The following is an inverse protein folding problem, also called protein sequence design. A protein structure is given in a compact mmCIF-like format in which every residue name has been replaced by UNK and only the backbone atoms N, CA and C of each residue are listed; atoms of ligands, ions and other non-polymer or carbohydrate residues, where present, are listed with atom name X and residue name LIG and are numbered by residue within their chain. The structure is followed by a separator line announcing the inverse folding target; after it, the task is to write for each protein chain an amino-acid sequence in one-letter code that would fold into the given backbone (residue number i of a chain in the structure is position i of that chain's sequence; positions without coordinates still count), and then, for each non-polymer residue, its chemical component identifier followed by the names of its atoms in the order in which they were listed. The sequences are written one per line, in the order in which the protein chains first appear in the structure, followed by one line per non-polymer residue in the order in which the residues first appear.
data_IF_021143388441
#
_entry.id   IF_021143388441
#
_cell.length_a   1.000
_cell.length_b   1.000
_cell.length_c   1.000
_cell.angle_alpha   90.00
_cell.angle_beta   90.00
_cell.angle_gamma   90.00
#
_symmetry.space_group_name_H-M   'P 1'
#
loop_
_entity.id
_entity.type
_entity.pdbx_description
1 polymer ?
#
# COMPACT_ATOMS: atom_id res chain seq x y z
N UNK A 1 -10.77 -0.05 7.43
CA UNK A 1 -9.18 -0.43 7.28
C UNK A 1 -8.97 -0.61 8.56
N UNK A 2 -7.98 0.18 9.10
CA UNK A 2 -7.42 -0.47 10.15
C UNK A 2 -8.08 -0.97 10.85
N UNK A 3 -9.35 -0.73 11.61
CA UNK A 3 -10.23 -1.43 12.00
C UNK A 3 -10.53 -2.73 11.94
N UNK A 4 -10.73 -3.18 10.73
CA UNK A 4 -11.25 -4.04 10.25
C UNK A 4 -9.85 -5.19 9.84
N UNK A 5 -9.04 -4.82 9.95
CA UNK A 5 -7.77 -5.42 10.25
C UNK A 5 -7.30 -6.21 11.75
N UNK A 6 -7.47 -5.16 13.03
CA UNK A 6 -7.57 -5.51 13.83
C UNK A 6 -8.98 -6.70 14.34
N UNK A 7 -9.91 -6.42 13.66
CA UNK A 7 -11.40 -7.32 13.74
C UNK A 7 -10.98 -8.54 13.04
N UNK A 8 -10.54 -8.77 12.07
CA UNK A 8 -9.86 -10.03 11.63
C UNK A 8 -8.97 -10.69 12.12
N UNK A 9 -8.15 -9.73 12.74
CA UNK A 9 -7.00 -10.58 13.99
C UNK A 9 -7.35 -10.97 15.28
N UNK A 10 -8.56 -10.62 15.69
CA UNK A 10 -9.47 -10.95 16.71
C UNK A 10 -10.56 -12.80 15.88
N UNK A 11 -11.34 -12.03 15.23
CA UNK A 11 -12.11 -13.13 14.57
C UNK A 11 -10.99 -14.79 14.13
N UNK A 12 -10.15 -14.59 13.72
CA UNK A 12 -9.17 -15.40 13.60
C UNK A 12 -7.84 -16.22 15.28
N UNK A 13 -8.95 -15.42 15.95
CA UNK A 13 -7.98 -15.62 17.15
C UNK A 13 -6.40 -15.30 17.11
N UNK A 14 -5.80 -14.80 16.37
CA UNK A 14 -4.29 -14.85 16.09
C UNK A 14 -3.73 -14.36 17.53
N UNK A 15 -2.68 -14.57 17.68
CA UNK A 15 -1.84 -13.88 19.05
C UNK A 15 -0.99 -12.72 18.09
N UNK A 16 -0.35 -12.02 19.17
CA UNK A 16 0.73 -11.16 18.51
C UNK A 16 1.13 -11.15 16.90
N UNK A 17 0.67 -10.63 15.75
CA UNK A 17 0.85 -11.08 14.47
C UNK A 17 2.15 -9.76 13.94
N UNK A 18 3.03 -10.54 13.06
CA UNK A 18 3.97 -9.38 12.16
C UNK A 18 2.83 -8.74 11.22
N UNK A 19 2.68 -7.72 10.92
CA UNK A 19 1.55 -6.19 10.31
C UNK A 19 3.14 -6.02 9.03
N UNK A 20 2.86 -6.31 7.60
CA UNK A 20 3.43 -5.78 6.62
C UNK A 20 2.36 -4.96 5.76
N UNK A 21 2.47 -3.85 5.16
CA UNK A 21 1.66 -3.26 4.35
C UNK A 21 2.52 -2.63 3.43
N UNK A 22 1.90 -2.38 1.91
CA UNK A 22 2.63 -1.84 0.75
C UNK A 22 1.69 -1.06 0.59
N UNK A 23 2.25 0.57 0.33
CA UNK A 23 1.82 1.94 -0.35
C UNK A 23 0.69 1.91 0.65
N UNK A 24 -0.93 2.18 0.47
CA UNK A 24 -1.93 2.59 1.51
C UNK A 24 -2.26 1.31 2.19
N UNK A 25 -1.84 -0.13 2.50
CA UNK A 25 -1.42 -0.97 3.43
C UNK A 25 -0.58 -0.81 4.50
N UNK A 26 0.86 0.15 4.49
CA UNK A 26 1.75 0.14 4.85
C UNK A 26 0.99 1.56 5.79
N UNK A 27 0.28 2.56 5.86
CA UNK A 27 -0.63 3.51 6.62
C UNK A 27 -1.61 2.79 7.14
N UNK A 28 -2.07 1.77 6.62
CA UNK A 28 -3.05 0.76 7.41
C UNK A 28 -2.60 0.18 8.29
N UNK A 29 -1.34 -0.31 8.01
CA UNK A 29 -0.61 -1.01 9.11
C UNK A 29 -0.24 0.02 10.07
N UNK A 30 0.55 0.57 10.11
CA UNK A 30 0.88 2.06 11.02
C UNK A 30 -0.23 2.44 12.02
N UNK A 31 -1.27 2.44 11.13
CA UNK A 31 -2.60 2.93 12.34
C UNK A 31 -2.70 1.39 12.84
N UNK A 32 -3.03 0.92 12.81
CA UNK A 32 -2.97 -0.82 13.45
C UNK A 32 -2.18 -0.88 14.73
N UNK A 33 -0.82 -0.45 14.62
CA UNK A 33 0.45 -0.55 15.26
C UNK A 33 0.27 0.36 16.45
N UNK A 34 -0.34 1.84 15.69
CA UNK A 34 -0.35 3.35 16.86
C UNK A 34 -1.39 2.63 17.83
N UNK A 35 -2.86 1.98 17.23
CA UNK A 35 -3.67 2.02 17.80
C UNK A 35 -4.15 0.60 18.65
N UNK A 36 -3.23 -0.39 18.04
CA UNK A 36 -3.38 -1.82 18.89
C UNK A 36 -2.33 -2.66 19.08
N UNK A 37 -1.05 -1.81 19.62
CA UNK A 37 0.39 -1.78 19.29
C UNK A 37 0.21 -3.02 20.22
N UNK A 38 -0.55 -4.17 21.29
CA UNK A 38 -0.50 -4.90 21.92
C UNK A 38 -0.64 -6.23 20.87
N UNK A 39 -1.16 -5.77 19.79
CA UNK A 39 -1.37 -7.04 18.38
C UNK A 39 -0.63 -7.17 17.56
N UNK A 40 0.79 -6.38 17.48
CA UNK A 40 1.63 -6.67 16.64
C UNK A 40 2.83 -6.57 17.46
N UNK A 41 3.63 -8.22 16.90
CA UNK A 41 5.13 -7.98 16.91
C UNK A 41 5.55 -7.03 16.53
N UNK A 42 5.84 -6.96 15.23
CA UNK A 42 6.79 -6.33 14.48
C UNK A 42 5.90 -5.49 13.28
N UNK A 43 6.14 -4.36 12.81
CA UNK A 43 5.62 -3.57 11.65
C UNK A 43 6.71 -3.81 10.49
N UNK A 44 5.79 -3.62 9.50
CA UNK A 44 6.59 -3.26 7.58
C UNK A 44 6.17 -2.44 7.03
N UNK A 45 6.15 -1.18 7.25
CA UNK A 45 5.51 -0.25 6.45
C UNK A 45 6.36 -0.28 4.78
N UNK A 46 5.65 -0.43 4.10
CA UNK A 46 6.76 -0.98 2.66
C UNK A 46 5.98 0.25 2.04
N UNK A 47 7.51 1.08 1.55
CA UNK A 47 7.17 2.60 0.49
C UNK A 47 6.05 3.36 0.65
N UNK A 48 5.76 3.57 1.74
CA UNK A 48 5.05 4.87 2.27
C UNK A 48 5.40 5.28 3.89
N UNK A 49 5.09 6.58 4.42
CA UNK A 49 5.05 7.50 5.39
C UNK A 49 3.93 8.01 5.87
N UNK A 50 3.71 7.87 7.13
CA UNK A 50 2.96 8.37 8.00
C UNK A 50 2.88 10.17 8.07
N UNK A 51 2.72 10.35 6.54
CA UNK A 51 2.52 11.98 6.76
C UNK A 51 1.27 12.26 5.18
N UNK A 52 0.79 13.10 5.45
CA UNK A 52 -0.20 13.84 4.46
C UNK A 52 0.55 14.21 3.38
N UNK A 53 0.70 13.15 2.01
CA UNK A 53 1.20 13.94 1.23
C UNK A 53 -0.21 13.83 0.25
N UNK A 54 -0.29 15.17 -0.50
CA UNK A 54 -1.04 15.48 -1.65
C UNK A 54 -0.91 14.56 -2.57
N UNK A 55 -1.39 13.35 -3.26
CA UNK A 55 -1.32 12.26 -4.01
C UNK A 55 -0.95 12.64 -5.50
N UNK A 56 0.13 13.20 -5.62
CA UNK A 56 0.76 13.69 -7.72
C UNK A 56 1.08 12.10 -7.82
N UNK A 57 0.30 11.39 -7.73
CA UNK A 57 -0.06 9.76 -7.70
C UNK A 57 -0.64 9.66 -9.17
N UNK A 58 0.02 8.22 -9.75
CA UNK A 58 -0.68 7.75 -10.75
C UNK A 58 -1.74 6.92 -10.72
N UNK A 59 -1.98 6.60 -9.22
CA UNK A 59 -3.02 6.20 -9.02
C UNK A 59 -4.68 6.53 -9.44
N UNK A 60 -4.71 8.32 -9.55
CA UNK A 60 -5.51 8.97 -10.13
C UNK A 60 -5.76 8.89 -11.32
N UNK A 61 -4.64 8.91 -12.18
CA UNK A 61 -4.94 8.09 -13.54
C UNK A 61 -5.09 6.77 -14.24
N UNK A 62 -4.57 5.78 -12.98
CA UNK A 62 -5.08 4.12 -13.14
C UNK A 62 -6.61 4.55 -12.93
N UNK A 63 -7.49 5.09 -11.77
CA UNK A 63 -8.79 4.90 -11.49
C UNK A 63 -9.64 5.26 -12.59
N UNK A 64 -9.04 6.57 -13.51
CA UNK A 64 -9.88 6.90 -14.63
C UNK A 64 -9.63 6.32 -15.41
N UNK A 65 -8.59 5.24 -16.04
CA UNK A 65 -8.26 4.33 -16.95
C UNK A 65 -9.17 3.46 -16.90
N UNK A 66 -9.22 2.83 -15.32
CA UNK A 66 -10.25 1.79 -14.86
C UNK A 66 -11.96 1.84 -15.00
N UNK A 67 -12.37 2.91 -14.57
CA UNK A 67 -13.83 3.60 -14.64
C UNK A 67 -14.06 3.79 -16.41
N UNK A 68 -13.06 4.30 -17.41
CA UNK A 68 -13.24 4.36 -18.72
C UNK A 68 -13.19 2.33 -19.34
N UNK A 69 -12.54 2.02 -18.19
CA UNK A 69 -12.67 0.35 -19.12
C UNK A 69 -14.05 -0.28 -19.00
N UNK A 70 -14.89 0.20 -17.58
CA UNK A 70 -16.21 0.11 -16.93
C UNK A 70 -17.59 0.45 -17.67
N UNK A 71 -16.87 2.08 -18.65
CA UNK A 71 -18.03 2.67 -19.03
C UNK A 71 -18.22 1.94 -20.55
N UNK A 72 -16.81 1.30 -21.00
CA UNK A 72 -17.25 0.49 -22.47
C UNK A 72 -17.62 -0.56 -22.69
N UNK A 73 -17.87 -1.32 -21.36
CA UNK A 73 -18.52 -2.76 -21.52
C UNK A 73 -17.70 -3.51 -22.42
N UNK A 74 -16.03 -3.74 -22.19
CA UNK A 74 -15.47 -4.17 -22.59
C UNK A 74 -15.37 -5.68 -22.61
N UNK A 75 -15.53 -6.53 -23.59
CA UNK A 75 -15.75 -8.04 -23.12
C UNK A 75 -14.41 -8.93 -23.35
N UNK A 76 -12.89 -8.34 -23.08
CA UNK A 76 -11.76 -8.93 -23.67
C UNK A 76 -10.72 -7.87 -22.90
N UNK A 77 -9.95 -8.60 -21.99
CA UNK A 77 -9.02 -8.51 -21.13
C UNK A 77 -7.68 -7.27 -21.75
N UNK A 78 -7.77 -7.81 -23.71
CA UNK A 78 -6.68 -7.08 -24.46
C UNK A 78 -7.16 -5.95 -24.65
N UNK A 79 -8.68 -5.54 -24.96
CA UNK A 79 -9.14 -4.52 -24.98
C UNK A 79 -9.63 -3.47 -24.19
N UNK A 80 -9.39 -3.91 -23.04
CA UNK A 80 -9.18 -3.23 -20.94
C UNK A 80 -7.60 -2.75 -21.07
N UNK A 81 -6.71 -3.63 -22.01
CA UNK A 81 -5.12 -3.33 -21.57
C UNK A 81 -4.70 -2.30 -22.62
N UNK A 82 -5.48 -1.92 -23.78
CA UNK A 82 -5.54 -1.19 -24.90
C UNK A 82 -5.90 0.64 -24.43
N UNK A 83 -7.39 0.49 -23.99
CA UNK A 83 -7.56 1.46 -22.70
C UNK A 83 -6.45 1.73 -21.65
N UNK A 84 -5.86 1.13 -21.07
CA UNK A 84 -5.09 1.31 -19.87
C UNK A 84 -3.96 1.79 -20.27
N UNK A 85 -3.41 1.53 -22.03
CA UNK A 85 -1.79 2.06 -22.62
C UNK A 85 -1.89 4.02 -22.39
N UNK A 86 -3.13 4.33 -22.42
CA UNK A 86 -3.46 5.95 -22.38
C UNK A 86 -3.23 6.46 -21.17
N UNK A 87 -3.12 5.68 -20.33
CA UNK A 87 -2.80 5.99 -18.70
C UNK A 87 -1.84 5.23 -17.97
N UNK A 88 -1.41 4.74 -18.54
CA UNK A 88 -0.10 3.87 -18.16
C UNK A 88 0.82 3.15 -19.21
N UNK A 89 2.50 3.63 -19.00
CA UNK A 89 2.83 3.31 -20.31
C UNK A 89 3.63 1.46 -19.93
N UNK A 90 3.85 1.68 -18.87
CA UNK A 90 4.84 0.18 -18.61
C UNK A 90 3.19 -1.14 -18.30
N UNK A 91 4.54 -1.50 -19.31
CA UNK A 91 3.42 -2.95 -19.66
C UNK A 91 2.68 -3.85 -17.79
N UNK A 92 4.17 -3.93 -17.30
CA UNK A 92 3.95 -4.71 -15.85
C UNK A 92 3.02 -3.93 -14.95
N UNK A 93 2.82 -3.01 -14.67
CA UNK A 93 1.78 -2.17 -14.45
C UNK A 93 0.27 -2.25 -14.49
N UNK A 94 0.23 -2.05 -15.72
CA UNK A 94 -1.16 -2.33 -16.69
C UNK A 94 -2.26 -3.63 -16.35
N UNK A 95 -0.81 -4.80 -16.62
CA UNK A 95 -0.92 -6.34 -15.78
C UNK A 95 -1.32 -6.47 -14.61
N UNK A 96 -1.24 -5.78 -13.73
CA UNK A 96 -1.39 -6.10 -12.31
C UNK A 96 -2.59 -5.04 -12.44
N UNK A 97 -2.62 -3.86 -12.45
CA UNK A 97 -4.27 -3.88 -12.83
C UNK A 97 -4.87 -4.61 -12.59
N UNK A 98 -4.98 -5.32 -14.30
CA UNK A 98 -5.61 -5.81 -14.95
C UNK A 98 -5.96 -7.45 -14.01
N UNK A 99 -5.25 -7.76 -13.19
CA UNK A 99 -5.62 -8.62 -12.26
C UNK A 99 -6.63 -8.86 -11.78
N UNK A 100 -7.35 -7.50 -11.44
CA UNK A 100 -8.58 -7.13 -10.48
C UNK A 100 -10.01 -7.35 -11.58
N UNK A 101 -9.77 -7.81 -12.98
CA UNK A 101 -10.48 -7.20 -14.46
C UNK A 101 -11.44 -8.61 -14.30
N UNK A 102 -12.63 -9.19 -13.89
CA UNK A 102 -13.25 -9.97 -14.01
C UNK A 102 -14.35 -10.09 -15.18
N UNK A 103 -15.28 -11.34 -15.56
CA UNK A 103 -16.11 -11.15 -16.14
C UNK A 103 -17.05 -10.92 -15.24
N UNK A 104 -17.90 -10.05 -15.62
CA UNK A 104 -19.15 -9.66 -15.16
C UNK A 104 -20.75 -9.95 -15.52
N UNK A 105 -21.24 -9.68 -15.28
CA UNK A 105 -23.04 -9.79 -15.82
C UNK A 105 -23.10 -9.59 -17.62
N UNK A 106 -23.63 -10.35 -18.32
CA UNK A 106 -24.08 -10.01 -19.33
C UNK A 106 -22.83 -10.03 -20.36
N UNK A 107 -21.69 -10.64 -19.93
CA UNK A 107 -20.10 -10.93 -20.32
C UNK A 107 -19.26 -9.68 -20.59
N UNK A 108 -19.93 -8.58 -20.51
CA UNK A 108 -19.14 -7.59 -20.04
C UNK A 108 -18.16 -7.81 -18.51
N UNK A 109 -16.81 -6.99 -19.25
CA UNK A 109 -15.61 -6.94 -18.17
C UNK A 109 -16.17 -5.98 -17.10
N UNK A 110 -15.66 -6.12 -15.88
CA UNK A 110 -15.49 -5.65 -14.50
C UNK A 110 -14.86 -5.98 -13.42
N UNK A 111 -14.38 -5.13 -12.58
CA UNK A 111 -13.34 -4.90 -11.89
C UNK A 111 -13.79 -5.42 -10.26
N UNK A 112 -13.26 -6.09 -9.59
CA UNK A 112 -13.38 -6.88 -8.39
C UNK A 112 -13.59 -5.77 -7.69
N UNK A 113 -13.05 -4.49 -7.21
CA UNK A 113 -13.01 -3.42 -6.82
C UNK A 113 -13.41 -2.10 -7.01
N UNK A 114 -14.74 -1.59 -6.23
CA UNK A 114 -15.16 -0.72 -6.22
C UNK A 114 -14.52 0.36 -6.87
N UNK A 115 -14.25 0.70 -8.68
CA UNK A 115 -13.41 1.58 -9.02
C UNK A 115 -14.07 2.73 -8.89
N UNK A 116 -15.59 3.00 -8.86
CA UNK A 116 -16.30 4.59 -8.37
C UNK A 116 -16.19 4.92 -6.93
N UNK A 117 -16.01 4.11 -6.22
CA UNK A 117 -15.95 4.25 -4.56
C UNK A 117 -14.98 4.65 -4.41
N UNK A 118 -13.67 4.05 -5.35
CA UNK A 118 -11.71 3.96 -4.64
C UNK A 118 -11.86 5.81 -5.13
N UNK A 119 -12.32 6.10 -6.54
CA UNK A 119 -11.88 7.20 -6.95
C UNK A 119 -12.57 8.29 -6.18
N UNK A 120 -13.80 8.22 -5.54
CA UNK A 120 -14.37 9.54 -4.58
C UNK A 120 -13.21 9.40 -3.57
N UNK A 121 -12.75 8.09 -3.14
CA UNK A 121 -11.82 8.13 -1.71
C UNK A 121 -10.69 8.36 -2.05
N UNK A 122 -10.05 8.59 -3.04
CA UNK A 122 -8.71 8.99 -3.37
C UNK A 122 -7.75 9.86 -2.38
N UNK A 123 -8.42 10.85 -2.91
CA UNK A 123 -8.06 12.18 -1.66
C UNK A 123 -8.02 11.97 0.14
N UNK A 124 -8.79 11.62 0.40
CA UNK A 124 -9.24 10.71 2.14
C UNK A 124 -7.95 9.76 2.06
N UNK A 125 -7.64 8.89 1.16
CA UNK A 125 -6.89 8.15 1.32
C UNK A 125 -5.47 8.12 1.23
N UNK A 126 -5.23 9.66 0.76
CA UNK A 126 -3.86 9.91 1.01
C UNK A 126 -3.65 10.64 1.90
N UNK A 127 -4.58 10.55 2.64
CA UNK A 127 -4.44 11.01 4.13
C UNK A 127 -3.95 10.15 5.55
N UNK A 128 -3.04 10.28 6.21
CA UNK A 128 -2.90 9.84 7.45
C UNK A 128 -3.81 10.10 8.94
N UNK A 129 -3.97 9.15 9.22
CA UNK A 129 -5.31 9.36 10.57
C UNK A 129 -4.75 10.46 11.73
N UNK A 130 -2.98 10.69 11.61
CA UNK A 130 -3.02 11.34 13.27
C UNK A 130 -2.39 12.54 12.25
N UNK A 131 -2.33 13.57 13.02
CA UNK A 131 -2.13 14.75 13.19
C UNK A 131 -0.42 14.78 13.49
N UNK A 132 0.81 15.45 13.24
CA UNK A 132 1.86 15.71 13.38
C UNK A 132 2.06 16.07 15.17
N UNK A 133 1.07 17.07 15.67
CA UNK A 133 1.14 16.96 16.84
C UNK A 133 0.60 15.86 17.70
N UNK A 134 -0.10 14.68 17.28
CA UNK A 134 0.12 13.87 17.99
C UNK A 134 1.22 13.11 19.15
N UNK A 135 0.70 12.81 19.81
CA UNK A 135 1.35 11.93 20.84
C UNK A 135 1.68 10.42 21.08
N UNK A 136 0.84 9.95 19.71
CA UNK A 136 1.04 8.69 19.61
C UNK A 136 2.33 8.05 19.26
N UNK A 137 2.48 7.26 19.83
CA UNK A 137 3.87 6.20 19.57
C UNK A 137 3.66 4.44 19.45
N UNK A 138 4.55 3.87 18.51
CA UNK A 138 4.38 2.37 18.37
C UNK A 138 6.13 2.35 18.72
N UNK A 139 6.25 1.56 20.04
CA UNK A 139 7.80 1.11 20.48
C UNK A 139 8.03 0.23 20.09
N UNK A 140 7.22 -0.54 19.36
CA UNK A 140 7.90 -2.51 18.59
C UNK A 140 8.50 -2.44 17.60
N UNK A 141 9.56 -3.38 17.37
CA UNK A 141 10.07 -3.60 16.04
C UNK A 141 9.37 -3.02 14.99
N UNK A 142 10.03 -1.77 14.27
CA UNK A 142 9.73 -1.38 12.74
C UNK A 142 10.83 -1.32 11.63
N UNK A 143 10.33 -2.08 10.64
CA UNK A 143 11.02 -2.04 9.07
C UNK A 143 10.64 -1.39 8.31
N UNK A 144 10.79 0.39 7.78
CA UNK A 144 11.10 0.75 6.86
C UNK A 144 11.05 0.21 5.54
N UNK A 145 10.44 -0.37 4.66
CA UNK A 145 11.38 -0.76 3.32
C UNK A 145 10.82 -0.01 2.57
N UNK A 146 11.57 1.12 2.15
CA UNK A 146 11.69 2.08 0.98
C UNK A 146 12.54 2.21 -0.67
N UNK A 147 11.69 2.39 -1.60
CA UNK A 147 12.19 1.97 -3.09
C UNK A 147 13.14 3.53 -3.00
N UNK A 148 14.26 3.20 -3.76
CA UNK A 148 15.01 4.36 -3.94
C UNK A 148 14.99 5.30 -5.25
N UNK A 149 14.08 4.69 -5.98
CA UNK A 149 13.51 5.36 -6.87
C UNK A 149 12.22 6.03 -6.61
N UNK A 150 11.78 5.80 -5.97
CA UNK A 150 10.36 6.05 -5.38
C UNK A 150 10.48 7.81 -4.53
N UNK A 151 8.94 8.06 -4.22
CA UNK A 151 9.08 9.56 -3.89
C UNK A 151 8.00 9.35 -2.27
N UNK A 152 7.63 7.72 -2.40
CA UNK A 152 6.68 7.59 -1.31
C UNK A 152 7.54 7.80 0.37
N UNK A 153 8.63 7.56 0.00
CA UNK A 153 9.69 7.86 1.29
C UNK A 153 10.80 8.60 1.25
N UNK A 154 10.96 10.21 1.55
CA UNK A 154 12.12 10.85 1.21
C UNK A 154 12.60 10.78 2.32
N UNK A 155 13.85 11.42 2.19
CA UNK A 155 14.48 11.68 3.30
C UNK A 155 14.23 12.47 4.64
N UNK A 156 13.16 13.50 3.98
CA UNK A 156 12.47 14.07 4.76
C UNK A 156 11.55 13.71 5.49
N UNK A 157 11.01 12.66 4.99
CA UNK A 157 9.79 12.04 6.21
C UNK A 157 10.22 11.38 7.15
N UNK A 158 12.20 10.86 7.33
CA UNK A 158 12.38 9.98 8.21
C UNK A 158 12.02 10.68 9.43
N UNK A 159 11.64 11.84 10.36
CA UNK A 159 11.87 12.66 11.26
C UNK A 159 10.01 12.45 11.81
N UNK A 160 9.03 12.58 10.68
CA UNK A 160 7.83 12.28 10.75
C UNK A 160 8.22 10.17 11.38
N UNK A 161 8.63 9.78 10.58
CA UNK A 161 8.49 7.94 10.56
C UNK A 161 9.13 7.89 11.93
N UNK A 162 10.24 8.46 12.57
CA UNK A 162 11.08 8.46 14.20
C UNK A 162 10.14 8.79 14.89
N UNK A 163 9.04 10.29 14.86
CA UNK A 163 8.41 10.04 15.80
C UNK A 163 7.30 9.22 15.95
N UNK A 164 6.55 8.60 15.11
CA UNK A 164 5.42 7.72 15.91
C UNK A 164 5.95 6.16 16.11
N UNK A 165 7.27 6.15 15.28
CA UNK A 165 7.72 4.76 15.31
C UNK A 165 9.24 5.06 15.57
N UNK A 166 9.71 5.12 16.95
CA UNK A 166 11.15 5.25 17.40
C UNK A 166 12.62 4.34 17.41
N UNK A 167 11.84 3.83 17.24
CA UNK A 167 12.74 1.85 17.10
C UNK A 167 12.56 1.76 15.33
N UNK A 168 12.00 2.30 14.09
CA UNK A 168 11.68 1.73 12.85
C UNK A 168 13.69 2.18 12.38
N UNK A 169 13.61 1.17 11.89
CA UNK A 169 15.44 0.79 10.79
C UNK A 169 14.29 1.36 9.41
N UNK A 170 15.32 1.79 8.74
CA UNK A 170 14.97 2.07 7.16
C UNK A 170 16.07 1.28 6.18
N UNK A 171 15.36 -0.22 5.43
CA UNK A 171 16.27 -0.40 4.74
C UNK A 171 15.41 0.09 2.74
N UNK A 172 17.13 0.04 1.93
CA UNK A 172 16.81 0.71 0.77
C UNK A 172 16.68 -0.63 -0.16
N UNK A 173 15.87 -0.40 -1.34
CA UNK A 173 15.52 -1.38 -2.32
C UNK A 173 15.84 -0.84 -3.14
N UNK A 174 16.68 -0.68 -4.42
CA UNK A 174 16.92 -0.35 -5.19
C UNK A 174 15.61 -0.60 -6.38
N UNK A 175 14.73 0.14 -6.68
CA UNK A 175 13.13 -0.24 -7.59
C UNK A 175 12.47 1.33 -7.09
N UNK A 176 11.32 1.10 -8.18
CA UNK A 176 10.18 2.04 -7.73
C UNK A 176 9.36 2.07 -7.13
N UNK A 177 8.36 2.69 -6.91
CA UNK A 177 6.98 2.37 -5.83
C UNK A 177 6.78 0.52 -5.98
N UNK A 178 6.84 0.13 -6.78
CA UNK A 178 6.48 -1.81 -7.03
C UNK A 178 7.48 -2.67 -6.77
N UNK A 179 8.37 -2.32 -5.81
CA UNK A 179 9.49 -2.53 -5.37
C UNK A 179 9.49 -4.49 -4.67
N UNK A 180 8.14 -4.70 -4.45
CA UNK A 180 7.74 -6.15 -4.45
C UNK A 180 8.18 -6.92 -5.50
N UNK A 181 7.61 -6.14 -6.48
CA UNK A 181 7.25 -6.90 -8.08
C UNK A 181 8.65 -6.62 -8.85
N UNK A 182 9.40 -5.65 -8.60
CA UNK A 182 10.51 -5.05 -9.64
C UNK A 182 12.09 -5.65 -8.85
N UNK A 183 11.58 -5.79 -7.30
CA UNK A 183 13.06 -6.43 -6.79
C UNK A 183 12.81 -7.29 -5.96
N UNK A 184 11.97 -8.52 -6.03
CA UNK A 184 11.60 -9.10 -4.93
C UNK A 184 12.49 -9.71 -4.27
N UNK A 185 13.37 -10.27 -4.59
CA UNK A 185 14.47 -11.04 -4.12
C UNK A 185 15.53 -9.74 -2.68
N UNK A 186 15.73 -8.66 -3.13
CA UNK A 186 16.28 -7.50 -2.38
C UNK A 186 15.42 -7.27 -0.95
N UNK A 187 14.21 -7.12 -1.50
CA UNK A 187 13.02 -6.73 -0.44
C UNK A 187 12.83 -8.32 0.43
N UNK A 188 12.61 -9.01 0.11
CA UNK A 188 12.72 -10.49 0.59
C UNK A 188 13.59 -10.59 1.56
N UNK A 189 15.25 -10.77 1.42
CA UNK A 189 16.55 -10.38 2.01
C UNK A 189 16.20 -9.38 3.11
N UNK A 190 15.73 -8.26 2.73
CA UNK A 190 15.68 -7.49 3.94
C UNK A 190 14.61 -7.24 4.97
N UNK A 191 13.24 -8.01 4.93
CA UNK A 191 12.54 -8.37 5.49
C UNK A 191 12.54 -9.57 6.35
N UNK A 192 13.04 -10.77 5.36
CA UNK A 192 13.87 -12.29 6.65
C UNK A 192 15.06 -11.61 7.49
N UNK A 193 15.76 -10.96 6.78
CA UNK A 193 16.94 -10.70 8.05
C UNK A 193 16.48 -9.74 9.09
N UNK A 194 15.48 -8.82 9.00
CA UNK A 194 14.90 -8.15 9.85
C UNK A 194 14.37 -9.03 10.92
N UNK A 195 13.32 -9.77 10.39
CA UNK A 195 12.13 -11.16 11.11
C UNK A 195 13.01 -12.08 11.87
N UNK A 196 14.51 -12.56 11.47
CA UNK A 196 15.41 -12.84 12.18
C UNK A 196 16.57 -12.42 13.17
N UNK A 197 16.28 -11.04 13.08
CA UNK A 197 17.13 -10.49 14.45
C UNK A 197 15.99 -9.86 15.09
N UNK A 198 14.97 -9.75 15.15
CA UNK A 198 13.90 -9.48 15.52
C UNK A 198 13.43 -10.66 16.95
N UNK A 199 13.07 -10.32 17.90
CA UNK A 199 13.04 -11.19 19.07
C UNK A 199 11.07 -11.64 19.19
#
# INVERSE_FOLDING_TARGET
MAEDVVNFIHQQKLNKCVLIGHSMGAKTAMTVALDSPNLISALIPVDNAPVNAPLKSDFGKYVRGMQQIEAQNVAKQSDADKILKDYEESLPIRQFLLTNLVRGDHGAMKFRVPVSILGDALSEMANFPYAESSSATYDGPTLFVRGTKSRYVSDDTIPAIKKFFPKAQIADVEAGHWLISENPEAFRQKVVTFLQETP
#
